data_IF_459962287610
#
_entry.id   IF_459962287610
#
_cell.length_a   1.000
_cell.length_b   1.000
_cell.length_c   1.000
_cell.angle_alpha   90.00
_cell.angle_beta   90.00
_cell.angle_gamma   90.00
#
_symmetry.space_group_name_H-M   'P 1'
#
loop_
_entity.id
_entity.type
_entity.pdbx_description
1 polymer ?
#
# COMPACT_ATOMS: atom_id res chain seq x y z
N UNK A 1 19.42 4.97 4.59
CA UNK A 1 18.73 4.79 6.14
C UNK A 1 19.64 3.90 6.90
N UNK A 2 19.79 4.11 8.04
CA UNK A 2 20.73 3.38 8.98
C UNK A 2 20.05 2.11 9.13
N UNK A 3 20.70 0.95 9.99
CA UNK A 3 19.77 0.07 10.42
C UNK A 3 19.30 0.71 12.14
N UNK A 4 18.78 0.14 12.59
CA UNK A 4 17.87 0.75 14.29
C UNK A 4 17.55 2.09 14.59
N UNK A 5 17.52 2.61 12.95
CA UNK A 5 16.74 3.92 13.33
C UNK A 5 14.98 3.27 13.94
N UNK A 6 15.13 4.26 15.45
CA UNK A 6 13.47 4.14 14.98
C UNK A 6 12.12 4.96 14.58
N UNK A 7 11.46 4.42 13.97
CA UNK A 7 10.73 4.93 13.30
C UNK A 7 9.42 5.53 13.32
N UNK A 8 9.11 5.13 15.11
CA UNK A 8 7.67 5.11 15.68
C UNK A 8 7.47 6.62 14.85
N UNK A 9 8.63 8.10 15.89
CA UNK A 9 7.91 9.65 15.46
C UNK A 9 7.57 9.55 13.70
N UNK A 10 8.46 9.01 12.85
CA UNK A 10 7.89 9.16 11.51
C UNK A 10 6.67 8.89 11.28
N UNK A 11 6.01 7.47 11.46
CA UNK A 11 4.51 6.47 11.52
C UNK A 11 3.82 7.86 12.20
N UNK A 12 3.87 7.80 13.33
CA UNK A 12 2.97 8.79 13.72
C UNK A 12 2.68 10.48 12.90
N UNK A 13 3.93 10.93 12.77
CA UNK A 13 4.02 12.07 12.00
C UNK A 13 3.09 11.87 10.57
N UNK A 14 3.16 10.79 9.92
CA UNK A 14 2.77 10.37 8.58
C UNK A 14 0.77 9.92 9.12
N UNK A 15 0.50 9.55 9.57
CA UNK A 15 -1.24 9.59 10.82
C UNK A 15 -1.74 10.53 11.09
N UNK A 16 -1.09 11.78 11.72
CA UNK A 16 -1.14 12.71 11.91
C UNK A 16 -1.56 13.29 11.02
N UNK A 17 -1.10 13.28 9.88
CA UNK A 17 -1.49 14.35 8.77
C UNK A 17 -2.04 13.24 7.57
N UNK A 18 -3.26 12.01 8.18
CA UNK A 18 -4.19 11.67 7.82
C UNK A 18 -4.10 10.56 7.00
N UNK A 19 -2.86 9.96 6.42
CA UNK A 19 -2.32 8.73 5.72
C UNK A 19 -1.71 7.93 6.43
N UNK A 20 -1.96 6.49 5.84
CA UNK A 20 -1.71 5.07 6.96
C UNK A 20 -0.77 4.00 6.32
N UNK A 21 -0.50 3.61 6.68
CA UNK A 21 0.01 2.28 5.81
C UNK A 21 -0.29 1.19 6.44
N UNK A 22 -0.74 0.25 6.00
CA UNK A 22 -0.79 -0.89 5.81
C UNK A 22 -0.36 -1.95 5.05
N UNK A 23 0.23 -2.73 5.91
CA UNK A 23 1.17 -3.74 5.40
C UNK A 23 -0.20 -5.56 5.03
N UNK A 24 -0.29 -5.98 3.99
CA UNK A 24 -0.43 -6.86 2.88
C UNK A 24 -0.69 -8.63 4.29
N UNK A 25 0.22 -8.80 5.12
CA UNK A 25 0.76 -9.41 5.52
C UNK A 25 0.84 -9.28 6.90
N UNK A 26 0.31 -10.00 8.14
CA UNK A 26 0.89 -9.64 9.52
C UNK A 26 1.93 -10.22 9.96
N UNK A 27 2.22 -10.98 8.98
CA UNK A 27 3.73 -11.65 9.55
C UNK A 27 5.29 -11.35 8.62
N UNK A 28 6.34 -11.54 8.57
CA UNK A 28 7.31 -11.53 7.45
C UNK A 28 7.14 -12.43 6.53
N UNK A 29 7.10 -12.40 5.19
CA UNK A 29 6.74 -13.00 3.95
C UNK A 29 8.08 -13.56 3.33
N UNK A 30 9.46 -12.29 3.15
CA UNK A 30 10.34 -12.21 2.61
C UNK A 30 11.30 -13.39 2.41
N UNK A 31 11.52 -14.42 3.56
CA UNK A 31 11.85 -14.98 3.58
C UNK A 31 11.28 -16.61 2.85
N UNK A 32 9.88 -16.35 3.03
CA UNK A 32 9.20 -17.83 2.48
C UNK A 32 9.19 -18.18 0.91
N UNK A 33 8.68 -19.03 0.23
CA UNK A 33 8.60 -19.79 -0.53
C UNK A 33 7.86 -18.79 -1.71
N UNK A 34 7.72 -18.88 -3.24
CA UNK A 34 7.16 -18.16 -4.06
C UNK A 34 5.75 -18.79 -3.91
N UNK A 35 5.50 -20.08 -3.37
CA UNK A 35 4.02 -20.65 -3.13
C UNK A 35 3.09 -20.19 -2.08
N UNK A 36 4.27 -19.91 -0.97
CA UNK A 36 3.31 -20.16 0.22
C UNK A 36 3.43 -18.10 0.66
N UNK A 37 4.21 -17.67 0.06
CA UNK A 37 4.52 -16.18 -0.14
C UNK A 37 3.25 -15.85 -0.81
N UNK A 38 2.73 -16.15 -1.86
CA UNK A 38 1.63 -15.85 -2.97
C UNK A 38 -0.13 -16.43 -2.09
N UNK A 39 0.02 -17.62 -0.90
CA UNK A 39 -0.63 -17.56 -0.52
C UNK A 39 -0.74 -16.81 1.03
N UNK A 40 0.14 -16.48 2.06
CA UNK A 40 0.27 -15.15 2.75
C UNK A 40 -0.63 -13.91 2.31
N UNK A 41 -0.07 -13.54 1.17
CA UNK A 41 -0.96 -12.06 0.02
C UNK A 41 -2.51 -12.70 -0.09
N UNK A 42 -3.08 -13.96 -0.23
CA UNK A 42 -3.94 -13.69 -0.59
C UNK A 42 -4.59 -14.10 0.89
N UNK A 43 -4.29 -14.61 1.74
CA UNK A 43 -4.92 -14.57 3.17
C UNK A 43 -5.07 -13.75 3.80
N UNK A 44 -4.06 -12.66 3.49
CA UNK A 44 -3.91 -11.14 4.25
C UNK A 44 -5.26 -10.28 3.62
N UNK A 45 -5.11 -10.49 2.34
CA UNK A 45 -6.33 -9.53 1.42
C UNK A 45 -7.74 -9.07 2.58
N UNK A 46 -8.09 -10.29 3.08
CA UNK A 46 -9.52 -10.06 3.84
C UNK A 46 -9.01 -9.00 5.24
N UNK A 47 -7.78 -9.33 5.79
CA UNK A 47 -7.91 -7.83 6.81
C UNK A 47 -7.32 -6.73 5.99
N UNK A 48 -7.09 -6.58 5.15
CA UNK A 48 -6.51 -5.52 4.40
C UNK A 48 -8.34 -4.94 4.18
N UNK A 49 -8.83 -5.22 3.01
CA UNK A 49 -10.31 -5.11 3.19
C UNK A 49 -11.24 -4.29 4.33
N UNK A 50 -11.08 -5.06 5.45
CA UNK A 50 -11.48 -5.11 6.90
C UNK A 50 -10.91 -3.55 7.46
N UNK A 51 -9.40 -3.21 7.42
CA UNK A 51 -9.15 -1.96 7.96
C UNK A 51 -9.15 -1.06 7.27
N UNK A 52 -9.05 -0.97 6.05
CA UNK A 52 -9.31 0.10 4.73
C UNK A 52 -11.32 0.28 4.91
N UNK A 53 -12.09 -0.48 5.14
CA UNK A 53 -13.44 -0.33 5.43
C UNK A 53 -13.29 0.86 7.00
N UNK A 54 -12.69 -0.09 7.71
CA UNK A 54 -12.85 0.94 8.91
C UNK A 54 -12.47 2.34 9.25
N UNK A 55 -11.35 2.04 8.46
CA UNK A 55 -10.50 3.30 8.04
C UNK A 55 -11.33 4.72 7.47
N UNK A 56 -12.38 4.19 6.31
CA UNK A 56 -13.06 4.89 5.38
C UNK A 56 -12.43 5.82 4.90
N UNK A 57 -11.02 5.60 4.09
CA UNK A 57 -9.94 6.19 3.31
C UNK A 57 -10.29 7.14 2.52
N UNK A 58 -10.27 8.36 1.88
CA UNK A 58 -10.46 8.87 0.74
C UNK A 58 -9.76 8.63 -0.55
N UNK A 59 -8.66 7.92 -0.37
CA UNK A 59 -7.91 6.82 -1.33
C UNK A 59 -6.95 6.22 -1.12
N UNK A 60 -7.06 5.15 -1.58
CA UNK A 60 -5.86 4.11 -1.38
C UNK A 60 -4.87 3.62 -2.74
N UNK A 61 -3.75 3.91 -2.10
CA UNK A 61 -2.76 3.87 -3.18
C UNK A 61 -2.17 2.28 -2.62
N UNK A 62 -1.78 1.22 -3.81
CA UNK A 62 -1.37 -0.37 -3.90
C UNK A 62 0.24 -0.33 -4.17
N UNK A 63 1.15 -0.47 -3.16
CA UNK A 63 2.46 -0.25 -3.68
C UNK A 63 2.87 -1.58 -3.80
N UNK A 64 3.75 -1.99 -5.24
CA UNK A 64 4.59 -3.24 -5.23
C UNK A 64 3.91 -3.92 -6.12
N UNK A 65 3.96 -4.60 -6.87
CA UNK A 65 3.61 -5.23 -8.14
C UNK A 65 3.16 -6.94 -7.67
N UNK A 66 3.99 -7.46 -6.75
CA UNK A 66 3.43 -8.90 -6.33
C UNK A 66 1.78 -9.04 -5.38
N UNK A 67 1.56 -7.61 -4.80
CA UNK A 67 0.47 -7.50 -3.83
C UNK A 67 -1.27 -6.97 -4.52
N UNK A 68 -0.57 -5.87 -6.12
CA UNK A 68 -1.32 -5.07 -6.67
C UNK A 68 -2.48 -5.74 -6.87
N UNK A 69 -2.48 -6.90 -7.76
CA UNK A 69 -3.49 -7.70 -8.46
C UNK A 69 -4.99 -8.67 -7.46
N UNK A 70 -4.05 -8.69 -6.29
CA UNK A 70 -4.59 -9.74 -5.24
C UNK A 70 -5.62 -8.45 -4.49
N UNK A 71 -4.47 -7.26 -3.87
CA UNK A 71 -5.10 -6.50 -3.03
C UNK A 71 -6.41 -5.57 -3.68
N UNK A 72 -6.12 -5.16 -5.17
CA UNK A 72 -7.05 -4.56 -6.09
C UNK A 72 -8.13 -5.14 -6.20
N UNK A 73 -7.99 -6.34 -6.55
CA UNK A 73 -9.24 -7.21 -6.84
C UNK A 73 -10.35 -7.40 -5.56
N UNK A 74 -9.66 -7.73 -4.18
CA UNK A 74 -10.53 -7.74 -3.21
C UNK A 74 -11.01 -6.55 -2.82
N UNK A 75 -10.82 -5.47 -2.79
CA UNK A 75 -11.08 -3.85 -2.62
C UNK A 75 -12.23 -3.54 -4.09
N UNK A 76 -12.39 -4.35 -4.80
CA UNK A 76 -13.36 -3.65 -5.93
C UNK A 76 -13.76 -4.72 -5.99
N UNK A 77 -14.10 -6.04 -5.63
CA UNK A 77 -15.24 -6.72 -5.04
C UNK A 77 -15.99 -6.60 -4.14
N UNK A 78 -15.43 -5.77 -2.59
CA UNK A 78 -15.87 -5.11 -1.46
C UNK A 78 -16.82 -3.58 -2.04
N UNK A 79 -16.78 -3.16 -3.25
CA UNK A 79 -17.32 -1.87 -4.04
C UNK A 79 -16.57 -0.76 -3.48
N UNK A 80 -14.77 -0.68 -3.23
CA UNK A 80 -14.42 0.33 -3.09
C UNK A 80 -13.50 0.58 -4.28
N UNK A 81 -13.76 -0.20 -5.25
CA UNK A 81 -12.86 0.40 -6.66
C UNK A 81 -12.72 2.33 -6.88
N UNK A 82 -13.31 2.75 -6.58
CA UNK A 82 -13.52 3.98 -7.10
C UNK A 82 -12.47 5.15 -5.89
N UNK A 83 -12.48 4.51 -4.88
CA UNK A 83 -11.14 4.54 -3.79
C UNK A 83 -9.41 4.51 -4.18
N UNK A 84 -9.19 4.01 -5.49
CA UNK A 84 -8.23 3.08 -5.70
C UNK A 84 -7.70 4.14 -6.33
N UNK A 85 -6.54 4.83 -5.95
CA UNK A 85 -5.44 5.58 -6.92
C UNK A 85 -4.85 5.68 -7.71
N UNK A 86 -3.98 4.05 -8.43
CA UNK A 86 -3.38 3.92 -8.89
C UNK A 86 -3.71 3.09 -9.67
N UNK A 87 -3.63 2.97 -11.26
CA UNK A 87 -4.17 2.24 -12.42
C UNK A 87 -3.36 1.16 -12.56
N UNK A 88 -1.73 1.39 -12.05
CA UNK A 88 -0.51 0.52 -12.38
C UNK A 88 -0.20 0.58 -11.05
N UNK A 89 0.65 -0.71 -11.00
CA UNK A 89 1.47 -1.27 -9.61
C UNK A 89 2.69 0.10 -9.84
N UNK A 90 2.97 0.76 -8.36
CA UNK A 90 3.98 1.00 -7.51
C UNK A 90 5.55 0.70 -7.44
N UNK A 91 6.74 0.72 -7.72
CA UNK A 91 7.18 0.01 -7.26
C UNK A 91 7.89 0.26 -5.44
N UNK A 92 7.87 -0.97 -5.08
CA UNK A 92 8.43 -1.17 -3.67
C UNK A 92 9.64 0.18 -3.83
N UNK A 93 9.32 1.20 -2.58
CA UNK A 93 10.79 2.37 -2.15
C UNK A 93 12.07 1.63 -1.94
N UNK A 94 12.09 0.41 -2.28
CA UNK A 94 13.75 -0.43 -1.96
C UNK A 94 14.92 -0.76 -2.95
N UNK A 95 16.11 -1.05 -2.66
CA UNK A 95 17.07 -1.47 -3.98
C UNK A 95 16.94 -0.67 -4.70
N UNK A 96 17.25 0.50 -4.72
CA UNK A 96 17.50 1.86 -5.69
C UNK A 96 16.07 2.62 -6.44
N UNK A 97 15.22 1.64 -6.03
CA UNK A 97 13.20 2.56 -6.93
C UNK A 97 12.38 3.49 -5.86
N UNK A 98 13.48 4.30 -4.80
CA UNK A 98 12.82 5.48 -4.41
C UNK A 98 12.52 6.13 -5.42
N UNK A 99 13.70 6.81 -6.41
CA UNK A 99 13.27 7.82 -7.44
C UNK A 99 11.76 7.77 -7.80
N UNK A 100 12.09 6.40 -8.27
CA UNK A 100 10.41 5.86 -9.22
C UNK A 100 9.55 6.30 -8.39
N UNK A 101 9.44 5.49 -7.36
CA UNK A 101 8.78 5.46 -6.34
C UNK A 101 7.56 7.13 -6.36
N UNK A 102 8.65 8.22 -5.56
CA UNK A 102 8.32 8.74 -5.41
C UNK A 102 7.41 10.11 -6.89
N UNK A 103 8.60 9.76 -7.92
CA UNK A 103 7.89 10.62 -9.26
C UNK A 103 6.28 10.08 -9.44
N UNK A 104 6.27 8.84 -9.24
CA UNK A 104 4.85 8.04 -9.69
C UNK A 104 3.99 8.68 -8.47
N UNK A 105 3.61 8.82 -7.30
CA UNK A 105 3.41 9.32 -6.00
C UNK A 105 2.98 10.80 -6.22
N UNK A 106 4.16 11.78 -6.71
CA UNK A 106 3.77 12.69 -6.78
C UNK A 106 3.12 13.06 -8.00
N UNK A 107 3.04 12.00 -9.34
CA UNK A 107 2.29 12.17 -9.83
C UNK A 107 0.62 11.82 -9.62
N UNK A 108 0.12 10.84 -8.86
CA UNK A 108 -1.11 10.42 -8.64
C UNK A 108 -1.33 11.41 -7.56
N UNK A 109 -0.54 12.31 -6.58
CA UNK A 109 -0.98 13.19 -5.73
C UNK A 109 -1.55 14.67 -6.41
N UNK A 110 -0.69 14.84 -7.35
CA UNK A 110 -0.94 16.29 -8.24
C UNK A 110 -2.67 16.56 -8.99
N UNK A 111 -2.38 14.79 -9.75
CA UNK A 111 -3.84 14.44 -10.10
C UNK A 111 -5.32 14.47 -8.94
N UNK A 112 -4.92 14.78 -7.91
CA UNK A 112 -5.92 14.54 -7.33
C UNK A 112 -6.07 16.22 -6.59
N UNK A 113 -5.40 16.26 -6.37
CA UNK A 113 -5.47 18.40 -6.44
C UNK A 113 -6.02 18.73 -7.17
N UNK A 114 -6.21 18.34 -8.80
CA UNK A 114 -6.57 19.29 -9.73
C UNK A 114 -7.93 18.16 -9.98
N UNK A 115 -8.31 17.84 -9.38
CA UNK A 115 -9.79 16.70 -9.38
C UNK A 115 -11.14 17.67 -8.18
N UNK A 116 -10.29 18.40 -7.41
CA UNK A 116 -10.69 19.11 -6.09
C UNK A 116 -11.07 20.89 -6.70
#
# INVERSE_FOLDING_TARGET
MRKGVDKQPLLERFRSKGFFLIDTCSYPVDKLPDRERRRAILDGTSGVVQLVSELNPDGIIIVKSNIYEPVKHALETCGLAEKILNQKPLPFPSHGRQQSYRKKISNIMRNLESKV
#
